data_IF_166684280938
#
_entry.id   IF_166684280938
#
_cell.length_a   1.000
_cell.length_b   1.000
_cell.length_c   1.000
_cell.angle_alpha   90.00
_cell.angle_beta   90.00
_cell.angle_gamma   90.00
#
_symmetry.space_group_name_H-M   'P 1'
#
loop_
_entity.id
_entity.type
_entity.pdbx_description
1 polymer ?
#
# COMPACT_ATOMS: atom_id res chain seq x y z
N UNK A 1 10.15 14.18 -8.48
CA UNK A 1 8.83 13.87 -7.10
C UNK A 1 7.57 14.48 -7.75
N UNK A 2 7.74 15.65 -9.08
CA UNK A 2 6.25 16.10 -9.42
C UNK A 2 5.98 15.01 -10.57
N UNK A 3 7.28 13.92 -11.26
CA UNK A 3 7.13 12.63 -12.17
C UNK A 3 6.20 11.53 -11.48
N UNK A 4 5.97 11.38 -10.16
CA UNK A 4 5.48 10.22 -9.73
C UNK A 4 3.65 11.11 -9.70
N UNK A 5 3.84 12.36 -9.64
CA UNK A 5 2.17 12.81 -9.87
C UNK A 5 1.69 12.91 -10.81
N UNK A 6 2.16 13.22 -11.88
CA UNK A 6 1.58 13.24 -13.16
C UNK A 6 1.67 11.72 -13.47
N UNK A 7 2.68 10.84 -13.09
CA UNK A 7 1.94 9.34 -13.42
C UNK A 7 0.85 9.11 -12.83
N UNK A 8 0.62 9.18 -11.62
CA UNK A 8 -0.81 9.18 -11.30
C UNK A 8 -1.95 10.10 -11.96
N UNK A 9 -1.55 10.78 -11.97
CA UNK A 9 -3.08 11.80 -12.70
C UNK A 9 -3.18 11.05 -13.81
N UNK A 10 -1.92 10.87 -14.71
CA UNK A 10 -2.31 10.02 -15.96
C UNK A 10 -2.99 8.56 -15.76
N UNK A 11 -2.31 8.11 -14.95
CA UNK A 11 -3.34 6.63 -14.60
C UNK A 11 -4.75 6.45 -14.31
N UNK A 12 -5.19 7.92 -13.22
CA UNK A 12 -6.42 7.77 -12.48
C UNK A 12 -6.99 8.44 -13.96
N UNK A 13 -6.46 9.84 -15.07
CA UNK A 13 -7.65 9.59 -16.21
C UNK A 13 -7.61 8.77 -16.77
N UNK A 14 -6.54 7.91 -17.42
CA UNK A 14 -6.69 6.51 -18.35
C UNK A 14 -7.58 5.40 -17.81
N UNK A 15 -7.68 5.59 -16.21
CA UNK A 15 -8.76 4.64 -15.54
C UNK A 15 -10.33 5.27 -15.69
N UNK A 16 -10.46 6.09 -15.60
CA UNK A 16 -11.79 7.26 -15.63
C UNK A 16 -12.29 7.22 -17.02
N UNK A 17 -11.28 7.32 -18.34
CA UNK A 17 -12.03 7.45 -19.63
C UNK A 17 -12.39 6.25 -20.06
N UNK A 18 -13.23 4.89 -19.09
CA UNK A 18 -13.87 3.89 -19.74
C UNK A 18 -13.96 3.71 -20.55
N UNK A 19 -12.41 3.88 -22.11
CA UNK A 19 -12.15 3.01 -23.49
C UNK A 19 -11.86 1.78 -22.77
N UNK A 20 -11.07 1.28 -21.96
CA UNK A 20 -9.97 0.37 -21.51
C UNK A 20 -11.04 -1.02 -21.70
N UNK A 21 -11.18 -1.41 -22.49
CA UNK A 21 -11.67 -2.94 -23.16
C UNK A 21 -12.09 -3.55 -21.98
N UNK A 22 -12.94 -4.35 -21.44
CA UNK A 22 -13.31 -5.73 -20.22
C UNK A 22 -11.91 -6.19 -19.53
N UNK A 23 -11.00 -6.94 -21.50
CA UNK A 23 -10.33 -7.51 -20.74
C UNK A 23 -9.15 -6.85 -19.99
N UNK A 24 -8.80 -5.48 -20.35
CA UNK A 24 -7.98 -4.97 -19.73
C UNK A 24 -7.61 -5.15 -17.89
N UNK A 25 -9.31 -4.55 -17.44
CA UNK A 25 -9.74 -4.87 -15.99
C UNK A 25 -9.44 -6.07 -15.26
N UNK A 26 -9.60 -7.10 -16.20
CA UNK A 26 -9.50 -8.96 -15.83
C UNK A 26 -7.94 -8.51 -15.29
N UNK A 27 -7.25 -8.61 -16.02
CA UNK A 27 -5.45 -8.94 -15.91
C UNK A 27 -4.88 -7.36 -15.13
N UNK A 28 -5.49 -6.39 -14.75
CA UNK A 28 -4.85 -5.51 -14.00
C UNK A 28 -4.39 -5.72 -12.47
N UNK A 29 -5.30 -6.62 -12.15
CA UNK A 29 -4.77 -7.52 -10.60
C UNK A 29 -2.89 -8.19 -10.83
N UNK A 30 -3.55 -9.21 -11.33
CA UNK A 30 -2.77 -9.76 -12.05
C UNK A 30 -1.28 -9.09 -12.14
N UNK A 31 -1.20 -8.05 -12.89
CA UNK A 31 -0.01 -7.06 -13.77
C UNK A 31 0.53 -6.77 -12.12
N UNK A 32 -0.73 -6.26 -11.60
CA UNK A 32 -0.06 -5.31 -9.99
C UNK A 32 0.26 -6.05 -8.99
N UNK A 33 0.05 -8.22 -9.27
CA UNK A 33 0.66 -8.33 -8.18
C UNK A 33 1.44 -9.12 -8.50
N UNK A 34 1.84 -9.23 -9.89
CA UNK A 34 3.28 -9.29 -10.44
C UNK A 34 3.93 -8.16 -10.33
N UNK A 35 3.65 -7.00 -10.60
CA UNK A 35 4.84 -5.29 -10.25
C UNK A 35 5.09 -5.45 -9.10
N UNK A 36 3.72 -6.02 -7.87
CA UNK A 36 3.96 -5.87 -6.56
C UNK A 36 5.50 -7.10 -6.02
N UNK A 37 5.17 -8.26 -6.33
CA UNK A 37 6.18 -9.31 -6.49
C UNK A 37 7.42 -8.99 -6.72
N UNK A 38 7.57 -8.04 -7.88
CA UNK A 38 8.97 -7.62 -8.57
C UNK A 38 9.51 -6.71 -7.79
N UNK A 39 8.88 -5.48 -7.39
CA UNK A 39 9.01 -4.70 -6.32
C UNK A 39 9.55 -5.22 -5.32
N UNK A 40 8.72 -6.08 -4.35
CA UNK A 40 8.88 -6.22 -3.00
C UNK A 40 10.57 -6.96 -3.23
N UNK A 41 11.05 -7.77 -4.64
CA UNK A 41 11.88 -8.22 -4.48
C UNK A 41 13.08 -7.89 -4.61
N UNK A 42 12.57 -6.28 -5.59
CA UNK A 42 13.90 -5.55 -5.72
C UNK A 42 14.75 -5.10 -4.38
N UNK A 43 13.36 -4.22 -3.61
CA UNK A 43 13.30 -4.32 -2.31
C UNK A 43 14.17 -4.92 -1.65
N UNK A 44 13.63 -6.32 -1.46
CA UNK A 44 14.67 -7.00 -0.89
C UNK A 44 15.94 -7.09 -0.52
N UNK A 45 16.80 -7.24 -2.52
CA UNK A 45 17.99 -7.37 -2.98
C UNK A 45 18.73 -5.64 -2.44
N UNK A 46 17.38 -4.90 -2.49
CA UNK A 46 18.54 -3.32 -2.51
C UNK A 46 19.22 -2.91 -0.89
N UNK A 47 17.85 -3.79 -0.10
CA UNK A 47 18.01 -4.15 1.72
C UNK A 47 19.42 -5.24 1.84
N UNK A 48 19.67 -6.02 1.37
CA UNK A 48 20.80 -7.10 1.36
C UNK A 48 21.66 -7.15 0.94
N UNK A 49 21.57 -6.16 0.04
CA UNK A 49 23.05 -5.20 -0.63
C UNK A 49 23.51 -4.11 0.48
N UNK A 50 22.89 -3.55 1.23
CA UNK A 50 23.20 -2.53 1.70
C UNK A 50 23.43 -3.08 3.48
N UNK A 51 24.89 -2.99 3.66
CA UNK A 51 25.39 -3.38 5.12
C UNK A 51 25.00 -1.74 6.31
N UNK A 52 24.89 -0.80 5.87
CA UNK A 52 24.30 0.37 7.05
C UNK A 52 22.52 -0.58 7.12
N UNK A 53 21.83 -0.76 6.41
CA UNK A 53 20.47 -1.19 6.84
C UNK A 53 21.01 -2.63 7.55
N UNK A 54 21.56 -3.64 6.73
CA UNK A 54 22.04 -5.00 7.63
C UNK A 54 22.62 -4.57 9.26
N UNK A 55 23.86 -3.62 9.23
CA UNK A 55 24.01 -3.04 10.42
C UNK A 55 23.15 -2.64 11.62
N UNK A 56 22.30 -2.02 11.24
CA UNK A 56 21.18 -1.50 11.73
C UNK A 56 19.94 -2.21 11.92
N UNK A 57 19.70 -3.55 11.11
CA UNK A 57 18.47 -4.28 11.40
C UNK A 57 17.87 -4.45 12.37
N UNK A 58 18.27 -4.19 13.64
CA UNK A 58 17.79 -4.66 15.06
C UNK A 58 16.99 -3.53 15.48
N UNK A 59 17.86 -2.20 15.75
CA UNK A 59 17.28 -0.92 15.69
C UNK A 59 16.37 -0.45 14.57
N UNK A 60 16.20 -0.66 12.98
CA UNK A 60 15.63 -0.51 12.37
C UNK A 60 14.15 -1.92 12.32
N UNK A 61 14.54 -3.09 12.65
CA UNK A 61 13.32 -4.00 13.00
C UNK A 61 12.47 -3.87 14.01
N UNK A 62 13.37 -3.54 15.27
CA UNK A 62 12.07 -2.59 16.45
C UNK A 62 11.37 -1.39 16.34
N UNK A 63 11.57 -0.66 15.51
CA UNK A 63 10.95 0.85 15.10
C UNK A 63 10.11 0.35 14.48
N UNK A 64 10.67 -0.78 13.04
CA UNK A 64 9.43 -1.26 12.19
C UNK A 64 8.25 -2.03 12.61
N UNK A 65 8.53 -2.92 13.56
CA UNK A 65 7.55 -3.56 14.75
C UNK A 65 6.51 -3.10 14.93
N UNK A 66 7.21 -2.00 16.05
CA UNK A 66 6.30 -0.75 17.00
C UNK A 66 5.75 -0.55 15.84
N UNK A 67 6.15 0.61 14.94
CA UNK A 67 4.96 1.23 13.67
C UNK A 67 4.19 0.31 13.27
N UNK A 68 4.58 -0.82 12.89
CA UNK A 68 3.59 -1.55 12.13
C UNK A 68 2.03 -2.50 13.66
N UNK A 69 2.60 -2.30 14.34
CA UNK A 69 1.63 -2.72 15.53
C UNK A 69 0.86 -1.42 15.90
N UNK A 70 1.61 -0.69 15.85
CA UNK A 70 0.62 0.84 16.09
C UNK A 70 -0.01 0.92 15.23
N UNK A 71 0.27 1.11 14.13
CA UNK A 71 -0.76 1.22 12.60
C UNK A 71 -1.58 0.32 12.90
N UNK A 72 -1.36 -1.07 12.99
CA UNK A 72 -2.46 -2.03 12.80
C UNK A 72 -3.39 -1.86 13.74
N UNK A 73 -2.93 -1.00 15.21
CA UNK A 73 -3.65 -1.31 16.09
C UNK A 73 -4.54 -0.17 16.42
N UNK A 74 -4.34 1.18 15.49
CA UNK A 74 -4.57 2.40 15.43
C UNK A 74 -5.78 1.96 14.52
N UNK A 75 -5.46 1.47 13.10
CA UNK A 75 -6.49 1.33 12.00
C UNK A 75 -7.24 0.85 12.37
N UNK A 76 -7.42 -0.59 13.49
CA UNK A 76 -8.56 -1.22 13.64
C UNK A 76 -9.64 -0.70 15.02
N UNK A 77 -8.38 0.23 16.01
CA UNK A 77 -9.64 1.43 16.95
C UNK A 77 -10.66 2.09 16.10
N UNK A 78 -9.90 2.84 15.19
CA UNK A 78 -10.98 4.17 13.96
C UNK A 78 -11.85 3.07 13.65
N UNK A 79 -11.22 2.20 12.92
CA UNK A 79 -12.74 1.57 12.13
C UNK A 79 -13.71 1.13 13.16
N UNK A 80 -13.22 0.50 14.38
CA UNK A 80 -14.06 -0.27 15.22
C UNK A 80 -15.16 1.21 16.06
N UNK A 81 -14.21 2.18 16.36
CA UNK A 81 -15.18 3.44 16.55
C UNK A 81 -15.94 4.45 16.23
N UNK A 82 -15.81 4.12 14.40
CA UNK A 82 -16.52 4.42 13.47
C UNK A 82 -17.88 3.38 13.24
N UNK A 83 -17.84 2.40 13.42
CA UNK A 83 -18.51 1.75 12.97
C UNK A 83 -19.94 1.59 14.78
N UNK A 84 -18.89 1.81 15.48
CA UNK A 84 -19.80 1.93 16.85
C UNK A 84 -21.03 3.17 16.96
N UNK A 85 -20.32 4.65 16.19
CA UNK A 85 -20.20 6.11 16.64
C UNK A 85 -21.34 6.25 15.54
N UNK A 86 -21.04 5.92 13.76
CA UNK A 86 -22.06 6.38 13.09
C UNK A 86 -22.70 5.49 12.51
N UNK A 87 -22.64 3.69 12.67
CA UNK A 87 -23.15 3.16 12.01
C UNK A 87 -24.04 2.25 12.32
N UNK A 88 -24.04 2.13 13.86
CA UNK A 88 -25.18 1.74 14.87
C UNK A 88 -25.85 3.36 14.18
N UNK A 89 -26.11 3.75 14.29
CA UNK A 89 -27.24 5.67 14.02
C UNK A 89 -28.14 5.66 13.19
N UNK A 90 -27.93 4.55 12.32
CA UNK A 90 -27.99 4.54 10.64
C UNK A 90 -29.53 3.46 10.78
N UNK A 91 -30.11 2.88 11.61
CA UNK A 91 -30.91 1.61 12.03
C UNK A 91 -31.71 2.26 13.18
N UNK A 92 -32.40 2.99 12.72
CA UNK A 92 -33.75 3.77 13.29
C UNK A 92 -35.44 4.01 11.96
#
# INVERSE_FOLDING_TARGET
>A
MWTIFMALILGALLGWSNKLPGIFYKYTDKITMVGLMVLLFSMGISIGNNDQILKHLNSLGIKALAIATFSIIGSVLVIWFLQRKIFRGGEN
#
